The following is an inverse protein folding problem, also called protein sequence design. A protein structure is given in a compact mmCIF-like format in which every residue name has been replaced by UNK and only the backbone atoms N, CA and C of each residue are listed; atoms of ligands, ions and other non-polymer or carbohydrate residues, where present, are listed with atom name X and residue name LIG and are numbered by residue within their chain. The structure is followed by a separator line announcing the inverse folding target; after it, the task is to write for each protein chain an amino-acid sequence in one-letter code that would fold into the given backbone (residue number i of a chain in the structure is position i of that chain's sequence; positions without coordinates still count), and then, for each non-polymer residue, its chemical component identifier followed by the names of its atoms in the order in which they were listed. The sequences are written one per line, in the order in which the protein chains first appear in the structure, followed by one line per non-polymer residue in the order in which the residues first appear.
data_IF_860811313629
#
_entry.id   IF_860811313629
#
_cell.length_a   1.000
_cell.length_b   1.000
_cell.length_c   1.000
_cell.angle_alpha   90.00
_cell.angle_beta   90.00
_cell.angle_gamma   90.00
#
_symmetry.space_group_name_H-M   'P 1'
#
loop_
_entity.id
_entity.type
_entity.pdbx_description
1 polymer ?
#
# COMPACT_ATOMS: atom_id res chain seq x y z
N UNK A 1 7.41 19.45 -19.55
CA UNK A 1 7.01 17.87 -18.77
C UNK A 1 6.75 17.70 -17.19
N UNK A 2 6.14 17.91 -16.73
CA UNK A 2 5.86 18.51 -14.89
C UNK A 2 5.93 16.85 -14.44
N UNK A 3 7.07 16.17 -14.50
CA UNK A 3 7.37 15.13 -13.59
C UNK A 3 7.32 15.20 -12.20
N UNK A 4 7.57 16.59 -11.53
CA UNK A 4 7.07 16.74 -10.03
C UNK A 4 6.12 16.23 -9.76
N UNK A 5 5.17 16.91 -10.28
CA UNK A 5 3.26 16.16 -9.61
C UNK A 5 3.14 14.75 -9.86
N UNK A 6 3.80 14.08 -10.46
CA UNK A 6 3.33 12.61 -10.25
C UNK A 6 3.92 11.84 -9.63
N UNK A 7 5.41 12.42 -9.20
CA UNK A 7 6.07 11.66 -7.72
C UNK A 7 5.39 11.98 -6.17
N UNK A 8 4.75 13.15 -6.12
CA UNK A 8 4.08 13.72 -4.80
C UNK A 8 2.65 12.95 -4.86
N UNK A 9 2.29 12.75 -5.60
CA UNK A 9 1.34 12.01 -5.57
C UNK A 9 1.11 10.29 -5.64
N UNK A 10 2.09 10.13 -6.30
CA UNK A 10 2.33 8.87 -5.89
C UNK A 10 2.34 8.01 -4.30
N UNK A 11 4.00 9.07 -3.36
CA UNK A 11 4.13 8.94 -2.32
C UNK A 11 2.98 9.00 -1.20
N UNK A 12 2.03 10.18 -1.79
CA UNK A 12 0.81 10.60 -0.56
C UNK A 12 0.20 9.71 -0.61
N UNK A 13 -0.24 8.56 -1.36
CA UNK A 13 -1.13 7.25 -1.53
C UNK A 13 -0.05 6.18 -1.11
N UNK A 14 0.93 5.87 -1.19
CA UNK A 14 1.72 5.11 -0.46
C UNK A 14 1.31 5.09 1.22
N UNK A 15 1.49 6.64 1.90
CA UNK A 15 1.64 6.84 3.21
C UNK A 15 0.21 6.74 3.74
N UNK A 16 -0.79 7.13 2.75
CA UNK A 16 -2.00 6.82 3.22
C UNK A 16 -2.46 5.03 3.06
N UNK A 17 -1.64 4.21 2.69
CA UNK A 17 -2.14 2.85 2.65
C UNK A 17 -0.86 2.12 3.80
N UNK A 18 -0.18 2.88 4.12
CA UNK A 18 0.76 2.58 5.00
C UNK A 18 0.10 2.77 6.44
N UNK A 19 -0.33 3.68 6.65
CA UNK A 19 -1.33 4.23 7.44
C UNK A 19 -2.82 3.40 8.08
N UNK A 20 -3.45 3.20 7.03
CA UNK A 20 -4.24 1.96 7.26
C UNK A 20 -4.42 0.58 7.29
N UNK A 21 -3.10 0.23 6.89
CA UNK A 21 -2.88 -0.98 7.35
C UNK A 21 -2.47 -1.36 8.34
N UNK A 22 -1.74 -0.56 9.12
CA UNK A 22 -1.71 -0.26 10.82
C UNK A 22 -2.44 0.20 11.79
N UNK A 23 -3.47 0.51 11.17
CA UNK A 23 -4.56 1.56 11.83
C UNK A 23 -6.06 0.19 11.48
N UNK A 24 -6.04 -0.32 11.10
CA UNK A 24 -6.83 -1.71 10.51
C UNK A 24 -5.90 -3.00 11.05
N UNK A 25 -5.19 -2.72 11.37
CA UNK A 25 -4.22 -4.11 12.37
C UNK A 25 -4.03 -5.54 10.86
N UNK A 26 -3.96 -4.83 10.10
CA UNK A 26 -3.61 -6.04 8.73
C UNK A 26 -2.21 -6.40 8.96
N UNK A 27 -1.41 -5.52 9.64
CA UNK A 27 -0.16 -5.72 9.60
C UNK A 27 0.21 -5.23 10.37
N UNK A 28 1.65 -5.56 11.59
CA UNK A 28 2.07 -4.64 12.38
C UNK A 28 3.44 -4.01 11.86
N UNK A 29 3.95 -3.15 12.73
CA UNK A 29 4.95 -1.97 12.22
C UNK A 29 6.27 -2.88 11.64
N UNK A 30 6.40 -3.90 12.28
CA UNK A 30 7.72 -5.01 12.13
C UNK A 30 7.22 -5.63 10.67
N UNK A 31 6.19 -6.02 10.44
CA UNK A 31 5.94 -6.82 8.97
C UNK A 31 5.75 -5.42 7.83
N UNK A 32 5.32 -4.16 8.40
CA UNK A 32 5.63 -3.30 7.35
C UNK A 32 6.90 -2.50 7.31
N UNK A 33 7.79 -2.56 7.98
CA UNK A 33 9.77 -2.28 7.66
C UNK A 33 9.79 -3.25 7.08
N UNK A 34 9.49 -4.30 7.22
CA UNK A 34 10.19 -5.33 6.28
C UNK A 34 9.49 -5.54 5.03
N UNK A 35 8.70 -5.57 4.76
CA UNK A 35 7.83 -5.42 3.56
C UNK A 35 8.67 -4.59 2.88
N UNK A 36 8.59 -3.05 3.41
CA UNK A 36 9.54 -2.06 2.73
C UNK A 36 10.74 -2.13 2.45
N UNK A 37 11.54 -2.89 3.10
CA UNK A 37 12.72 -2.77 2.79
C UNK A 37 12.61 -3.91 1.37
N UNK A 38 11.84 -4.65 1.31
CA UNK A 38 11.91 -5.93 0.29
C UNK A 38 11.58 -5.19 -0.82
N UNK A 39 10.59 -3.99 -0.62
CA UNK A 39 10.25 -3.16 -2.18
C UNK A 39 11.05 -2.38 -2.52
N UNK A 40 11.84 -1.77 -1.58
CA UNK A 40 12.95 -1.09 -1.72
C UNK A 40 14.14 -1.82 -2.81
N UNK A 41 14.14 -3.41 -2.74
CA UNK A 41 15.06 -4.29 -3.40
C UNK A 41 14.72 -4.81 -4.56
N UNK A 42 13.38 -5.04 -4.52
CA UNK A 42 12.40 -5.53 -5.74
C UNK A 42 11.89 -5.04 -6.59
N UNK A 43 11.59 -3.61 -6.60
CA UNK A 43 10.76 -2.90 -7.38
C UNK A 43 9.39 -2.94 -7.25
N UNK A 44 8.41 -3.75 -6.50
CA UNK A 44 7.83 -4.04 -6.20
C UNK A 44 6.07 -3.35 -6.11
N UNK A 45 4.99 -3.48 -5.69
CA UNK A 45 3.85 -2.52 -5.03
C UNK A 45 4.10 -2.82 -3.73
N UNK A 46 4.12 -2.39 -2.95
CA UNK A 46 4.12 -2.76 -1.48
C UNK A 46 3.16 -3.59 -1.60
N UNK A 47 1.66 -3.91 -1.71
CA UNK A 47 0.35 -4.87 -1.05
C UNK A 47 0.81 -5.98 -2.02
N UNK A 48 1.74 -5.86 -3.24
CA UNK A 48 1.66 -7.40 -3.79
C UNK A 48 2.95 -8.20 -3.36
N UNK A 49 4.30 -7.12 -2.37
CA UNK A 49 5.22 -7.79 -0.90
C UNK A 49 4.23 -8.38 -0.02
N UNK A 50 3.64 -7.61 0.57
CA UNK A 50 2.75 -7.80 1.67
C UNK A 50 1.95 -9.45 1.36
N UNK A 51 1.61 -9.97 0.37
CA UNK A 51 0.89 -11.16 -0.15
C UNK A 51 1.71 -12.15 -0.15
N UNK A 52 3.37 -11.37 -1.20
CA UNK A 52 4.23 -12.70 -1.23
C UNK A 52 4.71 -13.41 0.12
N UNK A 53 4.58 -12.03 0.70
CA UNK A 53 5.02 -12.30 2.57
C UNK A 53 4.25 -13.38 3.53
N UNK A 54 3.03 -13.36 2.76
CA UNK A 54 2.08 -14.42 3.05
C UNK A 54 1.31 -12.89 4.86
N UNK A 55 2.10 -12.05 4.18
CA UNK A 55 1.41 -10.85 5.96
C UNK A 55 -0.06 -10.71 5.69
N UNK A 56 -0.49 -10.77 4.53
CA UNK A 56 -2.07 -10.63 4.32
C UNK A 56 -2.43 -11.53 3.27
N UNK A 57 -3.84 -12.29 3.35
CA UNK A 57 -4.19 -13.10 2.23
C UNK A 57 -5.21 -12.35 1.23
N UNK A 58 -5.78 -13.51 0.34
CA UNK A 58 -6.04 -13.13 -0.58
C UNK A 58 -7.15 -12.04 -0.92
N UNK A 59 -8.28 -12.18 0.12
CA UNK A 59 -9.26 -11.74 0.59
C UNK A 59 -9.06 -10.32 1.22
N UNK A 60 -8.54 -10.13 1.96
CA UNK A 60 -7.53 -8.99 2.61
C UNK A 60 -6.89 -7.98 1.66
N UNK A 61 -5.84 -8.54 0.89
CA UNK A 61 -5.41 -8.04 -0.68
C UNK A 61 -6.63 -7.11 -1.51
N UNK A 62 -7.65 -8.11 -1.81
CA UNK A 62 -8.51 -7.86 -2.67
C UNK A 62 -9.68 -6.01 -2.03
N UNK A 63 -9.97 -6.64 -0.67
CA UNK A 63 -10.19 -5.31 -0.07
C UNK A 63 -9.46 -4.36 0.20
N UNK A 64 -8.09 -4.46 0.61
CA UNK A 64 -7.18 -2.96 0.44
C UNK A 64 -7.39 -2.62 -1.07
N UNK A 65 -7.07 -3.24 -2.21
CA UNK A 65 -7.28 -2.93 -3.51
C UNK A 65 -8.67 -2.36 -4.31
N UNK A 66 -9.98 -2.80 -3.10
CA UNK A 66 -11.00 -2.09 -3.19
C UNK A 66 -11.22 -0.48 -2.94
N UNK A 67 -10.49 -0.69 -1.62
CA UNK A 67 -10.40 0.59 -0.98
C UNK A 67 -9.29 1.50 -1.67
N UNK A 68 -8.40 1.11 -2.63
CA UNK A 68 -7.14 1.72 -3.62
C UNK A 68 -7.88 2.16 -4.20
N UNK A 69 -8.57 1.63 -5.01
CA UNK A 69 -9.85 2.39 -6.35
C UNK A 69 -10.39 2.96 -5.76
N UNK A 70 -11.35 2.66 -4.64
CA UNK A 70 -12.51 3.14 -4.50
C UNK A 70 -12.19 4.45 -3.83
N UNK A 71 -11.24 4.90 -3.44
CA UNK A 71 -10.97 6.31 -2.85
C UNK A 71 -10.74 7.59 -3.72
N UNK A 72 -11.24 7.00 -5.08
CA UNK A 72 -11.30 8.49 -6.11
C UNK A 72 -12.76 8.41 -6.16
N UNK A 73 -14.04 7.64 -5.31
CA UNK A 73 -15.26 8.56 -5.50
C UNK A 73 -16.05 8.72 -3.91
N UNK A 74 -15.00 9.36 -3.48
CA UNK A 74 -15.76 10.06 -2.26
C UNK A 74 -15.78 11.51 -2.87
N UNK A 75 -16.99 11.79 -3.71
CA UNK A 75 -17.61 12.84 -4.27
C UNK A 75 -19.01 12.99 -4.06
N UNK A 76 -19.27 13.16 -2.85
CA UNK A 76 -20.56 14.08 -2.48
C UNK A 76 -20.86 14.55 -1.60
#
# INVERSE_FOLDING_TARGET
MNYASATFTIESHQDELERHLLESALVDCEQLTLAKKIQSRQEGPLLMILLQLSFIDLHQFSSLLDWTVGGRFDGC
#
